data_IF_408489549874
#
_entry.id   IF_408489549874
#
_cell.length_a   1.000
_cell.length_b   1.000
_cell.length_c   1.000
_cell.angle_alpha   90.00
_cell.angle_beta   90.00
_cell.angle_gamma   90.00
#
_symmetry.space_group_name_H-M   'P 1'
#
loop_
_entity.id
_entity.type
_entity.pdbx_description
1 polymer ?
#
# COMPACT_ATOMS: atom_id res chain seq x y z
N UNK A 1 -10.29 -14.93 2.90
CA UNK A 1 -9.07 -13.82 2.55
C UNK A 1 -8.01 -14.23 3.44
N UNK A 2 -7.13 -15.29 3.25
CA UNK A 2 -5.85 -15.81 3.97
C UNK A 2 -4.78 -14.86 4.21
N UNK A 3 -4.96 -14.77 5.83
CA UNK A 3 -3.90 -13.81 6.06
C UNK A 3 -2.15 -13.15 6.04
N UNK A 4 -1.97 -13.77 4.77
CA UNK A 4 -0.70 -14.12 4.58
C UNK A 4 0.03 -13.50 3.54
N UNK A 5 -0.33 -12.59 2.65
CA UNK A 5 0.31 -11.83 1.48
C UNK A 5 -0.55 -10.97 0.96
N UNK A 6 -0.44 -9.70 1.55
CA UNK A 6 -0.76 -8.59 0.28
C UNK A 6 0.04 -8.81 -0.39
N UNK A 7 -0.37 -9.73 -1.86
CA UNK A 7 0.12 -10.04 -3.09
C UNK A 7 0.09 -8.57 -3.52
N UNK A 8 1.69 -8.85 -4.34
CA UNK A 8 2.10 -8.07 -5.47
C UNK A 8 1.39 -7.01 -6.05
N UNK A 9 0.03 -7.53 -6.59
CA UNK A 9 -1.01 -6.98 -7.29
C UNK A 9 -1.95 -6.27 -6.33
N UNK A 10 -2.27 -6.67 -5.22
CA UNK A 10 -3.07 -5.60 -3.81
C UNK A 10 -1.88 -4.58 -3.40
N UNK A 11 -0.48 -4.49 -3.40
CA UNK A 11 0.25 -3.59 -3.21
C UNK A 11 0.24 -2.85 -4.39
N UNK A 12 -0.08 -2.67 -5.80
CA UNK A 12 0.08 -2.18 -6.41
C UNK A 12 -0.92 -0.86 -6.68
N UNK A 13 -2.32 -1.46 -6.25
CA UNK A 13 -3.74 -0.79 -6.24
C UNK A 13 -4.07 -0.24 -4.98
N UNK A 14 -3.12 -0.37 -3.98
CA UNK A 14 -2.97 -0.11 -2.60
C UNK A 14 -2.07 1.42 -2.80
N UNK A 15 -0.94 1.09 -3.40
CA UNK A 15 -0.50 2.69 -3.65
C UNK A 15 -1.45 3.50 -4.95
N UNK A 16 -2.25 2.72 -5.75
CA UNK A 16 -3.26 3.87 -6.71
C UNK A 16 -4.03 4.40 -5.66
N UNK A 17 -4.75 3.71 -4.85
CA UNK A 17 -5.80 4.40 -3.98
C UNK A 17 -5.16 5.69 -3.06
N UNK A 18 -3.85 5.42 -2.55
CA UNK A 18 -3.06 5.99 -1.73
C UNK A 18 -2.32 7.07 -2.29
N UNK A 19 -1.98 6.67 -3.63
CA UNK A 19 -1.71 8.20 -4.74
C UNK A 19 -2.84 9.12 -5.15
N UNK A 20 -4.04 8.61 -5.26
CA UNK A 20 -4.90 9.69 -5.19
C UNK A 20 -5.39 10.54 -3.82
N UNK A 21 -5.15 9.98 -2.70
CA UNK A 21 -5.48 10.37 -1.35
C UNK A 21 -4.47 11.23 -0.79
N UNK A 22 -3.77 10.60 -0.56
CA UNK A 22 -2.19 11.41 -0.37
C UNK A 22 -1.22 12.07 -1.24
N UNK A 23 -1.51 12.26 -2.23
CA UNK A 23 -0.13 11.97 -3.34
C UNK A 23 0.35 11.35 -3.68
N UNK A 24 1.00 11.46 -5.20
CA UNK A 24 2.30 10.43 -5.81
C UNK A 24 3.46 10.21 -5.01
N UNK A 25 3.44 11.36 -4.86
CA UNK A 25 5.19 11.38 -4.08
C UNK A 25 4.91 11.28 -2.51
N UNK A 26 3.80 10.66 -2.14
CA UNK A 26 4.22 10.28 -0.52
C UNK A 26 5.15 9.64 -0.34
N UNK A 27 5.94 9.19 0.70
CA UNK A 27 6.87 7.75 0.87
C UNK A 27 6.26 6.65 1.09
N UNK A 28 4.80 6.49 1.65
CA UNK A 28 4.54 5.29 1.89
C UNK A 28 3.77 4.88 0.44
N UNK A 29 3.14 5.73 -0.77
CA UNK A 29 3.01 4.87 -1.68
C UNK A 29 4.05 4.60 -3.07
N UNK A 30 5.47 5.56 -2.55
CA UNK A 30 6.83 5.28 -3.41
C UNK A 30 6.95 3.67 -2.86
N UNK A 31 7.06 3.55 -1.54
CA UNK A 31 7.13 2.13 -0.86
C UNK A 31 6.31 1.15 -1.26
N UNK A 32 4.78 0.98 -1.33
CA UNK A 32 3.81 0.46 -1.93
C UNK A 32 4.06 -0.23 -3.45
N UNK A 33 4.61 0.99 -4.02
CA UNK A 33 4.71 0.90 -6.06
C UNK A 33 5.83 0.24 -5.62
N UNK A 34 7.35 0.67 -5.16
CA UNK A 34 8.60 -0.29 -4.92
C UNK A 34 8.43 -1.91 -4.58
N UNK A 35 8.01 -2.08 -3.91
CA UNK A 35 7.49 -3.73 -3.01
C UNK A 35 6.51 -3.88 -4.01
N UNK A 36 5.32 -3.94 -4.91
CA UNK A 36 4.76 -4.15 -6.28
C UNK A 36 5.80 -4.13 -7.23
N UNK A 37 6.95 -3.70 -7.96
CA UNK A 37 7.90 -3.70 -8.88
C UNK A 37 9.15 -4.08 -8.50
N UNK A 38 9.58 -4.44 -6.79
CA UNK A 38 10.65 -5.21 -6.89
C UNK A 38 9.86 -6.70 -6.22
N UNK A 39 8.79 -7.14 -5.39
CA UNK A 39 8.73 -8.36 -5.19
C UNK A 39 9.04 -8.87 -4.33
N UNK A 40 10.17 -7.46 -3.43
CA UNK A 40 11.20 -8.63 -2.36
C UNK A 40 9.98 -8.47 -1.06
N UNK A 41 10.22 -9.78 -0.20
CA UNK A 41 9.33 -9.75 1.04
C UNK A 41 10.11 -8.33 2.08
N UNK A 42 11.43 -8.10 1.44
CA UNK A 42 12.01 -6.73 2.10
C UNK A 42 11.16 -5.78 2.06
N UNK A 43 10.73 -4.94 0.56
CA UNK A 43 10.05 -4.26 0.69
C UNK A 43 8.82 -4.64 1.01
N UNK A 44 7.89 -5.26 0.61
CA UNK A 44 6.41 -5.76 1.21
C UNK A 44 6.47 -5.29 2.77
N UNK A 45 7.29 -5.77 3.45
CA UNK A 45 7.76 -5.29 5.02
C UNK A 45 7.66 -4.19 5.46
N UNK A 46 8.27 -3.50 4.49
CA UNK A 46 8.74 -1.89 5.14
C UNK A 46 7.85 -0.74 4.30
N UNK A 47 7.11 -1.44 3.06
CA UNK A 47 5.78 -0.67 2.81
C UNK A 47 4.67 -1.18 3.56
N UNK A 48 4.23 -2.27 4.48
CA UNK A 48 3.19 -2.36 5.13
C UNK A 48 3.64 -1.77 6.50
N UNK A 49 4.85 -1.68 7.23
CA UNK A 49 5.01 -0.77 8.16
C UNK A 49 4.84 0.66 7.81
N UNK A 50 5.18 1.20 6.49
CA UNK A 50 4.83 2.36 6.48
C UNK A 50 3.18 2.87 6.28
N UNK A 51 2.53 1.90 5.47
CA UNK A 51 0.99 1.51 5.77
C UNK A 51 0.85 1.81 7.40
N UNK A 52 1.71 0.98 7.81
CA UNK A 52 0.46 1.12 9.03
C UNK A 52 0.94 2.21 10.15
N UNK A 53 1.62 3.24 9.66
CA UNK A 53 2.09 4.15 10.37
C UNK A 53 1.39 5.24 9.80
N UNK A 54 0.72 5.15 8.91
CA UNK A 54 -0.18 6.54 8.37
C UNK A 54 -1.60 6.72 9.13
N UNK A 55 -2.73 7.61 8.91
CA UNK A 55 -3.37 7.83 9.94
C UNK A 55 -4.32 7.02 9.38
N UNK A 56 -5.51 6.40 10.39
CA UNK A 56 -6.15 5.56 10.23
C UNK A 56 -7.53 5.98 8.96
N UNK A 57 -7.58 7.38 9.23
CA UNK A 57 -8.66 7.59 8.27
C UNK A 57 -8.15 7.49 6.54
N UNK A 58 -6.66 7.61 6.40
CA UNK A 58 -5.57 7.55 5.31
C UNK A 58 -5.91 6.03 4.98
N UNK A 59 -5.71 5.06 5.66
CA UNK A 59 -5.77 3.61 5.48
C UNK A 59 -7.38 3.55 5.35
N UNK A 60 -7.91 3.96 5.81
CA UNK A 60 -9.50 3.45 5.50
C UNK A 60 -10.26 3.60 4.04
N UNK A 61 -9.76 4.97 3.63
CA UNK A 61 -9.91 5.53 2.51
C UNK A 61 -9.43 4.68 1.35
N UNK A 62 -8.01 4.38 1.87
CA UNK A 62 -7.19 3.34 1.06
C UNK A 62 -7.61 1.94 0.91
N UNK A 63 -8.47 1.41 1.78
CA UNK A 63 -8.94 0.44 1.57
C UNK A 63 -10.62 0.28 1.07
N UNK A 64 -11.39 1.12 1.26
CA UNK A 64 -12.25 1.37 0.26
C UNK A 64 -12.45 1.27 -0.74
N UNK A 65 -11.15 2.13 -1.58
CA UNK A 65 -11.38 2.13 -2.45
C UNK A 65 -10.71 0.67 -3.36
N UNK A 66 -10.50 -0.35 -2.65
CA UNK A 66 -10.31 -1.97 -3.02
C UNK A 66 -11.32 -2.56 -2.79
N UNK A 67 -12.65 -2.01 -1.87
CA UNK A 67 -13.48 -3.00 -2.12
C UNK A 67 -14.82 -2.44 -2.90
N UNK A 68 -14.40 -1.55 -3.88
CA UNK A 68 -14.93 -1.33 -5.15
C UNK A 68 -14.55 -1.44 -6.00
#
# INVERSE_FOLDING_TARGET
MDEKSIDRAAMGQLAQALGFICGANHPTVLALKAACESGSERDIKAARALFLKLKPSERRAALTMLEE
#
